data_IF_528724239293
#
_entry.id   IF_528724239293
#
_cell.length_a   1.000
_cell.length_b   1.000
_cell.length_c   1.000
_cell.angle_alpha   90.00
_cell.angle_beta   90.00
_cell.angle_gamma   90.00
#
_symmetry.space_group_name_H-M   'P 1'
#
loop_
_entity.id
_entity.type
_entity.pdbx_description
1 polymer ?
#
# COMPACT_ATOMS: atom_id res chain seq x y z
N UNK A 1 16.33 -20.36 -11.37
CA UNK A 1 15.22 -20.37 -12.11
C UNK A 1 14.68 -19.05 -12.39
N UNK A 2 13.88 -18.71 -13.31
CA UNK A 2 13.06 -17.23 -13.81
C UNK A 2 11.35 -17.96 -12.81
N UNK A 3 10.64 -17.22 -12.39
CA UNK A 3 9.59 -17.37 -11.90
C UNK A 3 8.62 -16.99 -12.89
N UNK A 4 7.67 -17.76 -13.59
CA UNK A 4 6.36 -17.22 -13.97
C UNK A 4 5.65 -16.07 -13.72
N UNK A 5 5.18 -15.08 -14.46
CA UNK A 5 4.05 -14.45 -13.47
C UNK A 5 2.45 -15.03 -12.73
N UNK A 6 2.56 -16.57 -13.27
CA UNK A 6 1.75 -17.02 -11.77
C UNK A 6 2.19 -17.63 -10.99
N UNK A 7 3.46 -18.04 -11.09
CA UNK A 7 4.13 -18.10 -9.86
C UNK A 7 4.30 -17.28 -9.16
N UNK A 8 4.74 -15.92 -9.34
CA UNK A 8 5.02 -14.32 -8.54
C UNK A 8 3.96 -14.10 -8.13
N UNK A 9 2.10 -14.14 -8.68
CA UNK A 9 1.01 -13.78 -8.48
C UNK A 9 1.11 -14.55 -6.91
N UNK A 10 1.10 -15.84 -6.82
CA UNK A 10 0.56 -16.89 -5.89
C UNK A 10 1.90 -17.06 -4.68
N UNK A 11 3.52 -16.33 -5.17
CA UNK A 11 4.19 -16.29 -4.15
C UNK A 11 3.83 -14.97 -3.60
N UNK A 12 3.30 -13.92 -4.43
CA UNK A 12 2.82 -12.58 -3.22
C UNK A 12 1.60 -13.24 -2.16
N UNK A 13 0.79 -13.85 -3.06
CA UNK A 13 -0.37 -14.14 -1.84
C UNK A 13 -0.31 -14.95 -1.17
N UNK A 14 1.29 -15.79 -0.93
CA UNK A 14 1.34 -16.85 0.02
C UNK A 14 1.94 -15.83 1.19
N UNK A 15 2.91 -14.73 0.64
CA UNK A 15 3.77 -14.12 1.72
C UNK A 15 2.92 -13.07 2.55
N UNK A 16 1.27 -12.31 1.66
CA UNK A 16 0.64 -11.80 2.20
C UNK A 16 -0.05 -12.72 3.41
N UNK A 17 0.02 -13.98 3.11
CA UNK A 17 -0.77 -14.72 4.13
C UNK A 17 -0.43 -15.36 5.09
N UNK A 18 1.27 -15.43 5.13
CA UNK A 18 2.42 -15.77 6.29
C UNK A 18 2.40 -14.45 6.87
N UNK A 19 2.66 -12.95 6.56
CA UNK A 19 2.38 -11.67 6.90
C UNK A 19 1.30 -11.89 8.43
N UNK A 20 -0.05 -12.13 7.41
CA UNK A 20 -1.17 -11.74 8.22
C UNK A 20 -1.52 -12.48 9.29
N UNK A 21 -0.72 -14.44 9.47
CA UNK A 21 -0.85 -15.26 10.29
C UNK A 21 0.35 -14.66 11.08
N UNK A 22 1.64 -14.28 11.41
CA UNK A 22 2.55 -13.76 11.97
C UNK A 22 2.33 -12.47 13.04
N UNK A 23 1.44 -11.54 12.28
CA UNK A 23 0.46 -10.67 13.17
C UNK A 23 -0.31 -11.08 13.87
N UNK A 24 -0.96 -11.59 13.47
CA UNK A 24 -2.07 -12.69 14.19
C UNK A 24 -1.62 -13.13 15.65
N UNK A 25 -0.19 -14.10 15.68
CA UNK A 25 0.00 -14.29 16.52
C UNK A 25 1.16 -13.33 17.39
N UNK A 26 0.39 -12.33 16.75
CA UNK A 26 1.43 -11.17 17.60
C UNK A 26 2.89 -10.59 17.54
N UNK A 27 3.51 -10.99 16.31
CA UNK A 27 4.99 -11.18 16.26
C UNK A 27 5.03 -9.10 15.72
N UNK A 28 6.05 -8.57 16.49
CA UNK A 28 6.50 -7.36 15.99
C UNK A 28 6.86 -7.07 14.93
N UNK A 29 5.85 -6.57 14.12
CA UNK A 29 6.49 -5.71 12.43
C UNK A 29 7.76 -5.47 12.69
N UNK A 30 8.88 -4.91 13.27
CA UNK A 30 10.18 -4.90 13.33
C UNK A 30 10.83 -6.15 13.18
N UNK A 31 9.94 -7.42 13.20
CA UNK A 31 11.24 -9.05 13.00
C UNK A 31 11.00 -9.51 11.82
N UNK A 32 9.89 -8.82 11.03
CA UNK A 32 9.03 -9.49 9.73
C UNK A 32 9.58 -8.32 8.77
N UNK A 33 10.90 -7.86 8.65
CA UNK A 33 11.38 -6.73 7.96
C UNK A 33 12.14 -7.95 6.66
N UNK A 34 12.62 -8.85 6.65
CA UNK A 34 12.66 -9.79 5.86
C UNK A 34 11.12 -10.21 4.99
N UNK A 35 10.39 -11.09 5.38
CA UNK A 35 9.05 -10.65 5.14
C UNK A 35 8.36 -9.73 4.06
N UNK A 36 8.20 -8.77 4.65
CA UNK A 36 8.34 -7.73 4.06
C UNK A 36 9.09 -6.72 3.03
N UNK A 37 10.32 -6.97 3.05
CA UNK A 37 11.29 -6.88 1.82
C UNK A 37 10.51 -7.86 0.60
N UNK A 38 10.52 -9.22 0.97
CA UNK A 38 10.12 -9.87 -0.31
C UNK A 38 8.68 -9.71 -0.92
N UNK A 39 7.68 -9.37 0.05
CA UNK A 39 6.52 -8.81 -0.77
C UNK A 39 6.53 -7.91 -1.26
N UNK A 40 7.36 -6.43 -1.20
CA UNK A 40 7.70 -5.57 -1.97
C UNK A 40 7.97 -5.71 -3.24
N UNK A 41 9.14 -6.76 -3.09
CA UNK A 41 10.30 -7.31 -4.72
C UNK A 41 8.77 -8.13 -5.44
N UNK A 42 8.07 -8.86 -4.52
CA UNK A 42 7.27 -9.64 -5.48
C UNK A 42 6.08 -8.98 -6.07
N UNK A 43 5.45 -8.16 -4.98
CA UNK A 43 4.68 -7.08 -5.85
C UNK A 43 5.28 -6.18 -6.96
N UNK A 44 6.82 -5.31 -6.69
CA UNK A 44 7.48 -4.54 -8.00
C UNK A 44 7.13 -6.07 -9.26
N UNK A 45 7.61 -6.93 -9.13
CA UNK A 45 8.27 -7.81 -9.96
C UNK A 45 6.25 -8.20 -10.84
N UNK A 46 5.54 -8.34 -9.82
CA UNK A 46 3.99 -8.57 -10.72
C UNK A 46 3.34 -6.99 -11.76
N UNK A 47 3.66 -6.06 -10.88
CA UNK A 47 3.08 -4.80 -11.58
C UNK A 47 3.78 -4.35 -12.77
N UNK A 48 5.05 -4.71 -13.00
CA UNK A 48 6.35 -4.11 -14.21
C UNK A 48 5.74 -5.64 -14.44
N UNK A 49 5.48 -6.96 -14.33
CA UNK A 49 5.62 -7.68 -15.49
C UNK A 49 6.52 -8.51 -15.56
N UNK A 50 7.49 -8.09 -14.67
CA UNK A 50 8.78 -8.09 -14.52
C UNK A 50 9.31 -9.60 -13.99
N UNK A 51 10.77 -10.02 -13.13
CA UNK A 51 11.48 -10.74 -12.86
C UNK A 51 11.88 -10.33 -11.98
N UNK A 52 12.31 -11.19 -10.33
CA UNK A 52 13.29 -10.82 -9.77
C UNK A 52 14.58 -11.08 -9.84
N UNK A 53 15.07 -9.79 -9.15
CA UNK A 53 16.84 -10.62 -10.11
C UNK A 53 17.21 -12.10 -9.91
N UNK A 54 18.20 -12.06 -10.89
CA UNK A 54 18.59 -13.29 -11.76
C UNK A 54 19.49 -14.41 -10.05
N UNK A 55 20.34 -13.07 -9.58
CA UNK A 55 21.36 -13.70 -9.18
C UNK A 55 20.63 -13.27 -7.03
N UNK A 56 21.13 -14.31 -6.46
CA UNK A 56 21.10 -14.14 -5.03
C UNK A 56 22.34 -13.10 -4.17
N UNK A 57 21.63 -11.91 -3.85
CA UNK A 57 22.55 -10.93 -3.88
C UNK A 57 22.89 -9.94 -4.79
N UNK A 58 22.24 -9.79 -5.72
CA UNK A 58 22.51 -8.93 -7.05
C UNK A 58 22.62 -7.62 -6.68
N UNK A 59 23.14 -6.58 -7.18
CA UNK A 59 23.95 -5.86 -6.26
C UNK A 59 22.84 -4.46 -6.75
N UNK A 60 22.43 -3.38 -6.06
CA UNK A 60 21.69 -2.42 -5.91
C UNK A 60 20.31 -2.45 -6.93
N UNK A 61 19.79 -3.56 -7.58
CA UNK A 61 18.19 -3.51 -8.06
C UNK A 61 17.99 -5.17 -7.50
N UNK A 62 16.35 -4.97 -7.54
CA UNK A 62 15.69 -6.39 -7.11
C UNK A 62 15.07 -6.99 -7.60
N UNK A 63 14.47 -6.05 -8.93
CA UNK A 63 13.67 -6.64 -9.90
C UNK A 63 14.01 -5.89 -11.61
N UNK A 64 14.10 -7.08 -12.54
CA UNK A 64 13.77 -6.34 -13.76
C UNK A 64 12.62 -6.42 -14.33
N UNK A 65 12.32 -5.40 -14.90
CA UNK A 65 11.05 -4.99 -15.82
C UNK A 65 10.71 -5.58 -16.72
N UNK A 66 9.52 -6.10 -17.54
CA UNK A 66 9.40 -6.68 -18.70
C UNK A 66 9.96 -5.96 -20.00
N UNK A 67 10.19 -4.36 -19.13
CA UNK A 67 10.74 -3.40 -20.32
C UNK A 67 12.45 -3.13 -20.47
N UNK A 68 13.14 -4.06 -19.21
CA UNK A 68 14.61 -4.22 -18.74
C UNK A 68 15.08 -3.26 -18.20
N UNK A 69 14.19 -2.59 -17.14
CA UNK A 69 14.78 -1.32 -16.31
C UNK A 69 14.60 -2.31 -15.24
N UNK A 70 15.97 -1.65 -14.36
CA UNK A 70 16.34 -2.14 -13.13
C UNK A 70 15.74 -1.92 -12.10
N UNK A 71 15.12 -2.31 -11.12
CA UNK A 71 14.26 -1.61 -9.90
C UNK A 71 14.99 -1.94 -8.69
N UNK A 72 15.00 -1.05 -8.01
CA UNK A 72 15.78 -1.08 -6.74
C UNK A 72 13.85 -0.86 -5.87
N UNK A 73 13.51 -1.64 -4.85
CA UNK A 73 12.42 -1.76 -3.80
C UNK A 73 13.00 -1.46 -2.21
N UNK A 74 12.34 -0.35 -2.11
CA UNK A 74 11.85 -0.37 -0.61
C UNK A 74 10.71 -0.68 0.00
N UNK A 75 10.83 -1.29 1.19
CA UNK A 75 9.70 -1.45 1.73
C UNK A 75 9.54 -0.83 3.12
N UNK A 76 8.64 -0.28 3.61
CA UNK A 76 8.58 0.27 4.73
C UNK A 76 7.27 -0.17 5.69
N UNK A 77 6.98 0.38 6.56
CA UNK A 77 5.65 -0.14 7.55
C UNK A 77 5.89 1.44 8.43
N UNK A 78 6.17 1.32 9.25
CA UNK A 78 6.51 2.70 10.03
C UNK A 78 7.70 3.43 10.12
N UNK A 79 8.52 3.74 9.62
CA UNK A 79 9.96 4.19 9.66
C UNK A 79 10.02 5.33 9.24
N UNK A 80 10.70 6.36 9.24
CA UNK A 80 10.35 7.61 8.90
C UNK A 80 11.29 7.73 8.03
N UNK A 81 12.57 6.87 7.77
CA UNK A 81 13.59 7.34 7.29
C UNK A 81 14.26 5.69 6.25
N UNK A 82 14.17 6.20 5.36
CA UNK A 82 14.59 5.09 4.02
C UNK A 82 15.80 4.94 3.30
N UNK A 83 16.29 3.76 3.98
CA UNK A 83 18.15 4.15 3.90
C UNK A 83 18.15 3.57 2.50
N UNK A 84 19.19 4.23 1.43
CA UNK A 84 19.82 4.16 0.27
C UNK A 84 21.21 3.87 0.58
N UNK A 85 21.92 2.38 -0.03
CA UNK A 85 23.53 2.52 -0.12
C UNK A 85 23.84 3.33 -1.64
N UNK A 86 24.70 4.63 -1.46
CA UNK A 86 24.87 5.44 -2.27
C UNK A 86 25.75 4.38 -3.40
N UNK A 87 26.62 3.50 -2.51
CA UNK A 87 27.47 3.28 -3.48
C UNK A 87 26.80 2.11 -5.00
N UNK A 88 25.54 1.83 -4.29
CA UNK A 88 24.97 0.76 -5.25
C UNK A 88 23.93 1.05 -5.87
N UNK A 89 23.00 2.33 -5.59
CA UNK A 89 22.01 3.37 -5.97
C UNK A 89 22.06 3.30 -7.50
N UNK A 90 23.00 3.19 -8.16
CA UNK A 90 23.37 3.93 -9.79
C UNK A 90 23.25 2.36 -10.34
N UNK A 91 23.79 1.69 -9.82
CA UNK A 91 22.79 0.33 -10.30
C UNK A 91 22.03 0.02 -10.80
N UNK A 92 20.86 0.82 -10.66
CA UNK A 92 19.18 0.70 -10.66
C UNK A 92 18.78 2.05 -11.67
N UNK A 93 17.75 1.65 -12.37
CA UNK A 93 17.60 3.07 -13.67
C UNK A 93 16.27 3.11 -12.40
N UNK A 94 15.45 3.08 -12.09
CA UNK A 94 14.44 3.23 -11.31
C UNK A 94 14.12 2.75 -9.67
N UNK A 95 13.80 3.26 -9.23
CA UNK A 95 13.13 3.35 -7.56
C UNK A 95 11.61 3.00 -7.01
N UNK A 96 11.50 2.18 -6.77
CA UNK A 96 10.00 1.99 -6.14
C UNK A 96 9.97 1.33 -4.52
N UNK A 97 9.17 2.57 -4.04
CA UNK A 97 9.27 2.87 -2.50
C UNK A 97 7.66 2.42 -2.12
N UNK A 98 7.39 1.43 -1.72
CA UNK A 98 5.98 0.62 -0.86
C UNK A 98 6.17 0.76 0.51
N UNK A 99 4.81 1.25 1.15
CA UNK A 99 3.91 1.27 2.68
C UNK A 99 3.46 0.13 2.59
N UNK A 100 3.57 -1.26 3.79
CA UNK A 100 2.83 -2.17 4.12
C UNK A 100 2.16 -1.35 5.24
N UNK A 101 0.70 -0.96 5.14
CA UNK A 101 -0.14 -0.35 5.81
C UNK A 101 -0.89 -1.63 6.31
N UNK A 102 -1.06 -1.53 7.26
CA UNK A 102 -1.82 -2.56 8.59
C UNK A 102 -3.19 -1.79 9.20
N UNK A 103 -3.94 -2.02 8.87
CA UNK A 103 -5.92 -1.96 8.87
C UNK A 103 -5.95 -3.28 9.59
N UNK A 104 -5.98 -3.04 11.19
CA UNK A 104 -7.13 -4.07 11.62
C UNK A 104 -6.80 -5.45 11.67
N UNK A 105 -5.34 -5.75 11.37
CA UNK A 105 -5.02 -6.86 11.20
C UNK A 105 -4.47 -7.09 9.96
N UNK A 106 -5.08 -6.61 8.71
CA UNK A 106 -5.16 -7.34 7.57
C UNK A 106 -4.15 -6.02 7.14
N UNK A 107 -2.99 -6.37 6.23
CA UNK A 107 -1.55 -6.03 5.51
C UNK A 107 -2.28 -5.63 4.02
N UNK A 108 -1.97 -4.30 3.80
CA UNK A 108 -2.31 -3.67 2.39
C UNK A 108 -0.81 -3.22 1.96
N UNK A 109 -0.60 -3.02 0.27
CA UNK A 109 0.39 -2.64 -0.23
C UNK A 109 0.47 -1.10 -0.37
N UNK A 110 0.19 0.00 -0.64
CA UNK A 110 0.65 1.04 -0.69
C UNK A 110 1.41 1.35 -1.77
N UNK A 111 1.76 2.41 -2.92
CA UNK A 111 2.94 2.47 -3.74
C UNK A 111 3.37 3.64 -3.04
N UNK A 112 4.03 4.29 -2.60
CA UNK A 112 4.22 5.42 -2.38
C UNK A 112 5.17 6.30 -3.28
N UNK A 113 6.42 6.06 -3.65
CA UNK A 113 7.15 6.61 -4.90
C UNK A 113 7.56 5.30 -6.13
N UNK A 114 7.18 5.76 -7.31
CA UNK A 114 7.79 5.29 -8.43
C UNK A 114 8.38 5.98 -9.56
N UNK A 115 9.67 6.35 -9.70
CA UNK A 115 10.27 6.97 -10.30
C UNK A 115 11.54 6.35 -10.63
N UNK A 116 12.43 7.46 -11.86
CA UNK A 116 13.90 6.84 -11.82
C UNK A 116 14.84 7.36 -10.87
N UNK A 117 16.12 6.98 -10.98
CA UNK A 117 16.43 6.87 -9.93
C UNK A 117 17.12 8.61 -9.84
N UNK A 118 17.31 9.25 -10.85
CA UNK A 118 17.69 10.77 -11.03
C UNK A 118 16.51 11.49 -10.52
N UNK A 119 15.53 11.11 -10.65
CA UNK A 119 14.76 11.92 -10.10
C UNK A 119 14.20 11.74 -8.44
N UNK A 120 14.62 10.92 -7.95
CA UNK A 120 14.84 10.66 -6.57
C UNK A 120 16.11 11.26 -5.74
N UNK A 121 17.48 11.56 -6.59
CA UNK A 121 18.31 12.24 -5.92
C UNK A 121 18.03 13.62 -5.34
N UNK A 122 17.19 14.58 -5.54
CA UNK A 122 16.83 15.76 -4.92
C UNK A 122 16.09 15.34 -3.62
N UNK A 123 15.31 14.48 -3.67
CA UNK A 123 14.61 14.03 -2.51
C UNK A 123 15.12 13.08 -1.05
N UNK A 124 16.80 12.96 -1.63
CA UNK A 124 17.42 12.39 -0.69
C UNK A 124 18.08 13.20 0.10
N UNK A 125 18.75 13.01 1.09
CA UNK A 125 19.72 13.58 2.42
C UNK A 125 20.77 12.67 2.85
N UNK A 126 21.84 13.13 3.54
CA UNK A 126 22.93 13.04 3.64
C UNK A 126 23.36 13.15 4.99
N UNK A 127 23.15 11.94 6.26
CA UNK A 127 23.96 13.01 7.12
C UNK A 127 24.97 11.64 8.04
N UNK A 128 26.19 11.62 7.95
CA UNK A 128 26.91 11.13 8.58
C UNK A 128 27.41 9.54 8.32
N UNK A 129 27.81 10.11 6.72
CA UNK A 129 27.70 9.34 5.50
C UNK A 129 26.87 7.91 5.03
N UNK A 130 25.54 8.47 5.88
CA UNK A 130 24.12 7.94 5.58
C UNK A 130 23.47 8.31 4.56
N UNK A 131 22.77 7.76 3.48
CA UNK A 131 22.09 8.31 3.08
C UNK A 131 20.59 7.87 2.74
N UNK A 132 19.55 8.68 2.68
CA UNK A 132 18.36 8.70 3.24
C UNK A 132 17.21 9.04 2.50
N UNK A 133 15.86 9.10 2.52
CA UNK A 133 15.05 9.34 1.87
C UNK A 133 13.90 10.13 2.71
N UNK A 134 13.43 10.84 3.73
CA UNK A 134 12.86 11.48 5.14
C UNK A 134 11.15 10.45 4.42
N UNK A 135 10.51 10.06 5.16
CA UNK A 135 9.26 9.49 4.72
C UNK A 135 8.32 10.57 4.62
N UNK A 136 8.10 11.59 5.19
CA UNK A 136 7.40 12.74 5.30
C UNK A 136 7.34 13.42 4.07
N UNK A 137 8.62 13.36 3.04
CA UNK A 137 8.09 14.22 1.94
C UNK A 137 7.59 13.57 0.69
N UNK A 138 7.79 12.53 0.92
CA UNK A 138 6.86 11.28 0.26
C UNK A 138 5.38 11.43 0.18
N UNK A 139 5.39 10.89 1.58
CA UNK A 139 4.12 11.02 1.78
C UNK A 139 3.31 12.41 2.00
N UNK A 140 3.37 13.56 2.01
CA UNK A 140 3.23 14.75 1.43
C UNK A 140 2.74 15.09 -0.08
N UNK A 141 3.59 14.46 -0.65
CA UNK A 141 3.96 14.68 -2.13
C UNK A 141 2.79 13.52 -2.75
N UNK A 142 2.34 12.71 -1.99
CA UNK A 142 1.39 11.50 -2.05
C UNK A 142 -0.41 12.19 -2.09
N UNK A 143 -0.09 13.28 -1.37
CA UNK A 143 -1.23 14.01 -1.46
C UNK A 143 -1.66 14.70 -3.03
N UNK A 144 -0.83 14.66 -3.36
CA UNK A 144 -0.48 15.22 -5.22
C UNK A 144 -1.85 13.81 -5.54
N UNK A 145 -3.29 13.45 -5.10
CA UNK A 145 -3.67 12.55 -5.90
C UNK A 145 -3.60 11.84 -7.43
N UNK A 146 -3.39 10.78 -7.61
CA UNK A 146 -3.94 10.16 -9.07
C UNK A 146 -5.42 11.33 -8.70
N UNK A 147 -5.40 12.27 -9.68
CA UNK A 147 -7.06 12.70 -9.56
C UNK A 147 -7.88 11.36 -9.40
N UNK A 148 -9.10 11.39 -8.19
CA UNK A 148 -10.00 11.31 -8.06
C UNK A 148 -11.04 11.28 -8.53
N UNK A 149 -10.80 12.50 -9.75
CA UNK A 149 -12.05 12.53 -10.89
C UNK A 149 -12.04 11.64 -11.84
N UNK A 150 -11.44 10.29 -12.38
CA UNK A 150 -11.62 9.73 -13.02
C UNK A 150 -12.08 8.27 -12.93
N UNK A 151 -12.50 8.33 -11.44
CA UNK A 151 -13.01 6.69 -10.75
C UNK A 151 -14.32 6.83 -11.28
N UNK A 152 -15.14 6.24 -11.42
CA UNK A 152 -16.66 6.19 -11.88
C UNK A 152 -17.40 5.88 -10.32
N UNK A 153 -18.01 6.48 -9.94
CA UNK A 153 -18.92 6.24 -8.25
C UNK A 153 -19.69 5.01 -9.12
N UNK A 154 -19.57 3.48 -8.73
CA UNK A 154 -20.43 2.76 -8.53
C UNK A 154 -21.54 2.20 -8.16
N UNK A 155 -21.56 2.63 -6.25
CA UNK A 155 -22.59 2.26 -5.86
C UNK A 155 -22.58 3.97 -4.78
N UNK A 156 -23.79 3.90 -4.34
CA UNK A 156 -24.30 5.17 -3.20
C UNK A 156 -25.63 5.42 -2.36
N UNK A 157 -24.91 5.57 -1.57
CA UNK A 157 -25.82 5.92 -0.22
C UNK A 157 -25.93 6.91 0.65
N UNK A 158 -27.24 7.51 0.96
CA UNK A 158 -27.32 8.69 1.75
C UNK A 158 -27.81 8.14 2.85
N UNK A 159 -27.69 8.60 4.45
CA UNK A 159 -27.95 9.08 5.17
C UNK A 159 -27.77 10.22 6.06
N UNK A 160 -29.25 10.90 6.21
CA UNK A 160 -29.17 11.95 6.90
C UNK A 160 -28.53 12.94 5.80
N UNK A 161 -27.46 13.70 7.09
CA UNK A 161 -26.12 14.48 6.36
C UNK A 161 -25.17 14.06 5.43
N UNK A 162 -25.21 12.59 5.09
CA UNK A 162 -24.12 11.76 4.98
C UNK A 162 -23.98 11.47 3.87
N UNK A 163 -23.51 11.24 3.26
CA UNK A 163 -23.25 10.33 1.88
C UNK A 163 -22.28 9.81 1.63
N UNK A 164 -22.30 8.21 1.14
CA UNK A 164 -20.98 7.00 1.00
C UNK A 164 -21.38 6.87 -0.15
N UNK A 165 -20.19 6.58 -1.13
CA UNK A 165 -19.82 6.09 -2.30
C UNK A 165 -18.77 5.34 -2.74
N UNK A 166 -19.10 4.27 -3.57
CA UNK A 166 -18.01 3.64 -3.39
C UNK A 166 -17.63 3.48 -4.79
N UNK A 167 -16.36 3.84 -5.51
CA UNK A 167 -15.78 3.59 -6.28
C UNK A 167 -15.91 2.73 -7.03
N UNK A 168 -15.23 2.80 -8.77
CA UNK A 168 -14.95 1.10 -9.27
C UNK A 168 -13.28 0.45 -8.53
N UNK A 169 -12.81 0.97 -7.83
CA UNK A 169 -11.53 0.40 -7.23
C UNK A 169 -11.85 -0.27 -5.65
N UNK A 170 -13.31 -0.17 -5.45
CA UNK A 170 -13.45 0.14 -3.93
C UNK A 170 -13.34 0.84 -3.35
N UNK A 171 -12.67 2.16 -3.50
CA UNK A 171 -12.45 3.36 -2.49
C UNK A 171 -13.77 3.70 -2.11
N UNK A 172 -14.00 3.96 -0.78
CA UNK A 172 -14.98 4.82 -0.11
C UNK A 172 -14.84 6.14 0.63
N UNK A 173 -15.29 6.98 -0.02
CA UNK A 173 -15.63 8.27 -0.05
C UNK A 173 -17.16 8.39 0.80
N UNK A 174 -17.15 9.07 1.99
CA UNK A 174 -17.79 10.22 2.93
C UNK A 174 -17.75 11.38 2.35
N UNK A 175 -19.12 11.93 2.01
CA UNK A 175 -19.57 13.36 2.62
C UNK A 175 -19.90 13.50 3.81
N UNK A 176 -20.27 14.74 4.27
CA UNK A 176 -20.90 15.15 5.49
C UNK A 176 -21.56 16.72 4.73
N UNK A 177 -22.86 16.56 4.73
CA UNK A 177 -23.16 18.15 4.53
C UNK A 177 -22.81 18.88 2.87
N UNK A 178 -22.38 17.78 1.62
CA UNK A 178 -21.61 17.50 0.83
C UNK A 178 -20.20 18.26 0.21
N UNK A 179 -20.00 18.47 1.75
CA UNK A 179 -18.25 18.26 1.61
C UNK A 179 -17.84 16.83 1.84
N UNK A 180 -16.19 16.72 1.47
CA UNK A 180 -15.89 15.11 1.35
C UNK A 180 -14.96 15.49 2.76
N UNK A 181 -15.20 14.24 3.43
CA UNK A 181 -14.43 13.98 4.92
C UNK A 181 -12.66 13.55 4.39
N UNK A 182 -12.27 13.79 5.01
CA UNK A 182 -10.75 13.63 4.81
C UNK A 182 -10.37 11.92 5.70
N UNK A 183 -11.37 11.87 6.84
CA UNK A 183 -10.98 10.42 7.29
C UNK A 183 -12.80 9.62 7.15
N UNK A 184 -13.09 8.92 6.38
CA UNK A 184 -13.81 8.09 6.38
C UNK A 184 -14.75 7.27 7.17
N UNK A 185 -13.61 6.70 7.96
CA UNK A 185 -13.99 5.30 9.09
C UNK A 185 -14.95 5.97 10.04
N UNK A 186 -14.55 7.37 10.88
CA UNK A 186 -15.56 7.91 11.77
C UNK A 186 -16.68 8.14 12.03
N UNK A 187 -16.88 8.60 10.63
CA UNK A 187 -18.37 8.59 9.93
C UNK A 187 -18.74 7.16 9.74
N UNK A 188 -18.68 6.55 8.83
CA UNK A 188 -19.27 5.34 8.85
C UNK A 188 -19.65 4.40 10.15
N UNK A 189 -18.92 4.43 11.02
CA UNK A 189 -18.98 3.75 12.36
C UNK A 189 -20.05 4.88 12.87
N UNK A 190 -20.56 5.54 13.02
CA UNK A 190 -21.89 6.21 13.51
C UNK A 190 -22.84 5.81 13.02
N UNK A 191 -22.81 6.08 11.26
CA UNK A 191 -23.48 5.30 10.42
C UNK A 191 -24.18 3.97 10.54
N UNK A 192 -23.69 3.20 10.64
CA UNK A 192 -23.63 1.36 11.00
C UNK A 192 -24.19 1.22 12.18
N UNK A 193 -23.50 2.03 13.21
CA UNK A 193 -24.50 1.90 14.71
C UNK A 193 -26.22 2.30 14.81
N UNK A 194 -25.84 3.21 13.75
CA UNK A 194 -27.74 4.33 13.98
C UNK A 194 -28.51 3.13 13.00
N UNK A 195 -28.00 2.75 11.92
CA UNK A 195 -28.77 1.66 10.82
C UNK A 195 -28.67 0.13 11.63
N UNK A 196 -28.10 -0.07 12.59
CA UNK A 196 -27.81 -1.72 12.97
C UNK A 196 -26.83 -2.31 11.97
N UNK A 197 -26.00 -1.79 10.96
CA UNK A 197 -24.90 -2.51 10.44
C UNK A 197 -23.93 -2.89 11.50
N UNK A 198 -23.22 -4.13 11.73
CA UNK A 198 -22.38 -4.63 12.63
C UNK A 198 -21.11 -4.15 11.72
N UNK A 199 -20.57 -3.16 12.91
CA UNK A 199 -18.89 -2.59 12.60
C UNK A 199 -18.29 -4.11 13.13
N UNK A 200 -18.14 -4.93 12.91
CA UNK A 200 -17.49 -6.27 13.83
C UNK A 200 -17.68 -7.42 12.51
N UNK A 201 -16.90 -7.88 12.13
CA UNK A 201 -16.60 -9.36 10.54
C UNK A 201 -17.09 -10.35 12.08
N UNK A 202 -17.05 -11.27 10.87
CA UNK A 202 -17.23 -12.79 11.42
C UNK A 202 -16.19 -13.13 12.08
N UNK A 203 -15.13 -12.51 12.31
CA UNK A 203 -14.50 -13.35 13.23
C UNK A 203 -13.67 -12.52 14.56
N UNK A 204 -14.88 -11.76 14.65
CA UNK A 204 -14.81 -10.41 16.03
C UNK A 204 -13.57 -9.30 15.45
N UNK A 205 -13.12 -8.92 14.70
CA UNK A 205 -12.13 -8.05 14.37
C UNK A 205 -13.01 -7.13 13.62
N UNK A 206 -12.86 -5.63 14.00
CA UNK A 206 -13.42 -4.55 13.36
C UNK A 206 -13.16 -4.58 11.56
N UNK A 207 -14.41 -4.10 11.09
CA UNK A 207 -14.25 -3.72 9.43
C UNK A 207 -13.87 -2.81 9.08
N UNK A 208 -12.83 -3.46 8.24
CA UNK A 208 -12.04 -1.87 7.51
C UNK A 208 -13.12 -0.58 7.02
N UNK A 209 -12.69 -0.06 6.28
CA UNK A 209 -13.47 1.27 5.59
C UNK A 209 -14.26 0.86 4.60
N UNK A 210 -13.43 -0.13 3.52
CA UNK A 210 -14.20 -0.43 2.91
C UNK A 210 -15.46 -1.66 2.47
N UNK A 211 -14.81 -2.61 3.55
CA UNK A 211 -15.93 -3.15 3.78
C UNK A 211 -16.96 -2.95 5.09
N UNK A 212 -16.61 -2.11 5.66
CA UNK A 212 -17.42 -0.97 6.63
C UNK A 212 -18.82 -0.60 5.71
N UNK A 213 -18.12 0.77 4.60
CA UNK A 213 -18.62 1.43 3.88
C UNK A 213 -19.85 0.22 2.76
N UNK A 214 -19.01 -0.50 2.11
CA UNK A 214 -20.04 -1.74 1.05
C UNK A 214 -21.17 -2.33 2.02
N UNK A 215 -21.42 -2.58 3.57
CA UNK A 215 -22.35 -3.12 3.84
C UNK A 215 -23.35 -1.64 4.33
N UNK A 216 -23.02 -0.58 4.41
CA UNK A 216 -23.49 0.35 4.96
C UNK A 216 -24.49 0.96 3.30
N UNK A 217 -23.79 0.96 2.29
CA UNK A 217 -24.47 0.93 0.65
C UNK A 217 -25.63 0.04 0.76
N UNK A 218 -25.43 -1.14 1.05
CA UNK A 218 -25.91 -2.66 0.62
C UNK A 218 -27.51 -2.41 1.77
N UNK A 219 -27.11 -2.03 3.20
CA UNK A 219 -28.12 -1.70 4.13
C UNK A 219 -28.95 -0.69 3.75
N UNK A 220 -28.47 0.55 2.84
CA UNK A 220 -29.14 1.58 2.66
C UNK A 220 -30.04 2.28 1.03
N UNK A 221 -29.34 1.05 0.58
CA UNK A 221 -29.87 1.16 -1.46
C UNK A 221 -30.86 -0.27 -1.39
#
# INVERSE_FOLDING_TARGET
MTLSQTQIIRSLADALQWFEKELAWGAPVAELRHLTGRIGELYAAMITRGQMALSVNQVGYDVVSAEGERITVKTFTSSTRINFNPATLHAASRVMILQIVIDEGEPSIREVLDCPVEALQPMLRTLEGSTYLPVNRILASTRVARPVGDLKEVARAAWRGYEVAQLENGTILVREDGALLPMAKPALRIIAREIGVDPMGATSNPKNTRRLGADIIAALG
#
